data_IF_474897533278
#
_entry.id   IF_474897533278
#
_cell.length_a   1.000
_cell.length_b   1.000
_cell.length_c   1.000
_cell.angle_alpha   90.00
_cell.angle_beta   90.00
_cell.angle_gamma   90.00
#
_symmetry.space_group_name_H-M   'P 1'
#
loop_
_entity.id
_entity.type
_entity.pdbx_description
1 polymer ?
#
# COMPACT_ATOMS: atom_id res chain seq x y z
N UNK A 1 -19.71 -7.38 7.95
CA UNK A 1 -20.35 -6.19 8.21
C UNK A 1 -19.72 -4.67 8.16
N UNK A 2 -19.80 -3.96 6.37
CA UNK A 2 -18.56 -3.17 5.93
C UNK A 2 -19.11 -1.23 6.26
N UNK A 3 -18.42 -1.51 7.45
CA UNK A 3 -18.37 0.22 7.77
C UNK A 3 -18.42 0.70 6.55
N UNK A 4 -19.23 2.09 6.21
CA UNK A 4 -18.39 3.17 5.29
C UNK A 4 -18.06 4.05 5.75
N UNK A 5 -17.24 4.05 7.12
CA UNK A 5 -16.62 6.22 7.47
C UNK A 5 -15.35 5.46 8.03
N UNK A 6 -14.44 5.75 7.46
CA UNK A 6 -13.39 5.88 8.28
C UNK A 6 -13.03 5.96 9.41
N UNK A 7 -12.21 6.00 10.53
CA UNK A 7 -12.10 6.77 11.38
C UNK A 7 -11.03 7.74 11.34
N UNK A 8 -11.48 9.12 11.53
CA UNK A 8 -10.65 9.97 11.28
C UNK A 8 -10.41 10.70 12.61
N UNK A 9 -9.31 10.69 12.86
CA UNK A 9 -8.86 11.52 14.01
C UNK A 9 -8.31 12.39 13.71
N UNK A 10 -8.31 14.05 14.74
CA UNK A 10 -7.70 14.89 14.31
C UNK A 10 -6.56 15.16 15.44
N UNK A 11 -5.38 15.07 14.88
CA UNK A 11 -3.81 15.36 15.73
C UNK A 11 -4.04 17.18 16.59
N UNK A 12 -3.90 17.19 17.48
CA UNK A 12 -3.56 18.75 18.11
C UNK A 12 -2.80 19.63 17.48
N UNK A 13 -2.03 18.58 16.49
CA UNK A 13 -1.29 19.04 15.37
C UNK A 13 -1.51 20.05 13.86
N UNK A 14 -2.79 19.49 13.65
CA UNK A 14 -3.35 20.04 12.56
C UNK A 14 -3.24 19.01 11.09
N UNK A 15 -3.45 17.81 11.76
CA UNK A 15 -3.18 16.62 10.95
C UNK A 15 -4.24 15.88 11.25
N UNK A 16 -5.41 15.51 9.88
CA UNK A 16 -5.95 14.62 10.41
C UNK A 16 -5.33 13.21 9.34
N UNK A 17 -5.50 12.77 10.30
CA UNK A 17 -4.93 10.84 10.79
C UNK A 17 -6.91 10.02 9.85
N UNK A 18 -6.68 8.89 9.14
CA UNK A 18 -7.20 8.13 8.33
C UNK A 18 -6.32 6.82 8.72
N UNK A 19 -7.30 6.05 9.39
CA UNK A 19 -7.47 4.56 9.96
C UNK A 19 -8.30 3.98 9.15
N UNK A 20 -7.13 2.96 8.83
CA UNK A 20 -7.63 1.59 8.75
C UNK A 20 -8.43 0.44 9.85
N UNK A 21 -9.90 -0.02 9.87
CA UNK A 21 -9.67 -0.71 10.93
C UNK A 21 -8.83 -1.52 11.51
N UNK A 22 -8.57 -1.96 12.58
CA UNK A 22 -7.66 -3.55 13.15
C UNK A 22 -8.28 -4.74 13.08
N UNK A 23 -7.72 -5.77 13.01
CA UNK A 23 -8.29 -6.58 13.27
C UNK A 23 -8.98 -6.99 15.05
N UNK A 24 -9.90 -7.76 15.45
CA UNK A 24 -10.49 -7.95 16.77
C UNK A 24 -9.53 -7.67 18.09
N UNK A 25 -8.08 -8.17 17.43
CA UNK A 25 -7.13 -8.49 19.13
C UNK A 25 -6.52 -6.48 18.57
N UNK A 26 -6.75 -5.89 17.80
CA UNK A 26 -6.04 -4.32 17.81
C UNK A 26 -4.65 -4.47 16.72
N UNK A 27 -4.43 -6.29 16.29
CA UNK A 27 -3.16 -6.42 15.66
C UNK A 27 -3.54 -5.94 14.14
N UNK A 28 -2.37 -5.46 13.64
CA UNK A 28 -2.50 -5.16 11.96
C UNK A 28 -3.14 -3.53 11.98
N UNK A 29 -3.37 -2.93 10.57
CA UNK A 29 -3.41 -1.94 10.88
C UNK A 29 -3.21 -0.81 9.79
N UNK A 30 -3.75 -0.95 8.79
CA UNK A 30 -2.77 0.89 7.62
C UNK A 30 -3.14 1.88 7.79
N UNK A 31 -3.00 2.98 8.06
CA UNK A 31 -3.47 4.57 8.36
C UNK A 31 -2.99 5.41 7.35
N UNK A 32 -3.73 6.83 7.31
CA UNK A 32 -2.62 7.37 6.16
C UNK A 32 -2.80 8.75 7.32
N UNK A 33 -1.84 9.45 7.28
CA UNK A 33 -1.32 10.91 8.40
C UNK A 33 -1.38 12.08 6.98
N UNK A 34 -2.47 12.99 7.00
CA UNK A 34 -2.55 14.21 6.40
C UNK A 34 -2.47 15.47 6.50
N UNK A 35 -2.25 15.97 6.18
CA UNK A 35 -1.63 17.68 6.80
C UNK A 35 -3.16 18.40 6.50
N UNK A 36 -3.75 18.93 7.59
CA UNK A 36 -5.28 19.67 7.03
C UNK A 36 -5.36 20.79 5.90
N UNK A 37 -4.10 20.96 5.98
CA UNK A 37 -4.45 21.83 4.43
C UNK A 37 -4.62 20.80 3.29
N UNK A 38 -4.10 19.42 2.87
CA UNK A 38 -4.41 18.53 1.92
C UNK A 38 -5.76 17.90 2.28
N UNK A 39 -6.36 17.96 3.47
CA UNK A 39 -7.50 17.43 4.27
C UNK A 39 -8.77 17.51 2.92
N UNK A 40 -9.14 18.75 2.35
CA UNK A 40 -9.80 18.79 1.75
C UNK A 40 -9.65 18.35 0.42
N UNK A 41 -8.73 17.58 -0.13
CA UNK A 41 -8.29 17.26 -1.35
C UNK A 41 -8.19 15.45 -1.37
N UNK A 42 -8.65 15.47 -0.40
CA UNK A 42 -9.08 13.81 0.16
C UNK A 42 -10.64 13.10 -0.47
N UNK A 43 -11.06 12.64 -1.43
CA UNK A 43 -11.52 12.13 -1.69
C UNK A 43 -12.62 10.66 -1.10
N UNK A 44 -11.66 10.09 -0.75
CA UNK A 44 -11.83 8.61 0.19
C UNK A 44 -10.75 7.93 0.96
N UNK A 45 -10.98 7.65 1.64
CA UNK A 45 -10.15 6.25 2.02
C UNK A 45 -11.10 5.54 2.89
N UNK A 46 -10.26 3.88 1.54
CA UNK A 46 -10.81 2.74 1.91
C UNK A 46 -10.28 1.84 1.75
N UNK A 47 -10.56 0.96 3.43
CA UNK A 47 -9.84 -0.31 3.58
C UNK A 47 -10.49 -1.52 2.85
N UNK A 48 -9.62 -2.65 2.08
CA UNK A 48 -9.53 -4.10 1.91
C UNK A 48 -9.57 -4.90 2.85
N UNK A 49 -8.73 -4.69 3.46
CA UNK A 49 -8.01 -5.55 4.80
C UNK A 49 -7.01 -4.69 5.97
N UNK A 50 -7.26 -5.12 7.04
CA UNK A 50 -6.79 -4.74 7.76
C UNK A 50 -5.31 -4.33 7.73
N UNK A 51 -4.31 -4.64 6.55
CA UNK A 51 -3.29 -4.35 5.93
C UNK A 51 -3.83 -4.21 4.68
N UNK A 52 -4.02 -3.46 4.07
CA UNK A 52 -4.54 -3.09 2.49
C UNK A 52 -5.36 -1.95 3.06
N UNK A 53 -4.97 -0.64 2.24
CA UNK A 53 -6.12 0.24 2.07
C UNK A 53 -5.71 1.22 1.06
N UNK A 54 -6.47 2.23 0.56
CA UNK A 54 -6.48 3.02 -0.28
C UNK A 54 -6.82 4.55 -0.25
N UNK A 55 -5.98 5.57 -0.49
CA UNK A 55 -6.27 6.53 -0.13
C UNK A 55 -6.58 7.20 -1.65
N UNK A 56 -7.72 8.13 -1.67
CA UNK A 56 -7.78 8.90 -3.22
C UNK A 56 -8.05 10.35 -3.07
N UNK A 57 -6.98 10.79 -4.05
CA UNK A 57 -6.81 12.61 -3.69
C UNK A 57 -8.20 12.64 -4.89
N UNK A 58 -8.78 13.81 -4.52
CA UNK A 58 -9.63 14.88 -5.39
C UNK A 58 -9.60 14.90 -6.86
N UNK A 59 -9.66 14.57 -8.05
CA UNK A 59 -9.14 15.60 -9.31
C UNK A 59 -9.39 17.03 -9.46
N UNK A 60 -8.18 18.24 -9.24
CA UNK A 60 -8.20 19.59 -8.99
C UNK A 60 -8.25 20.56 -10.62
N UNK A 61 -9.13 20.46 -11.61
CA UNK A 61 -9.13 21.25 -12.67
C UNK A 61 -8.79 20.07 -13.81
N UNK A 62 -7.32 20.52 -14.08
CA UNK A 62 -7.07 19.82 -15.17
C UNK A 62 -5.57 18.52 -14.94
N UNK A 63 -5.19 18.74 -13.78
CA UNK A 63 -4.30 17.66 -13.08
C UNK A 63 -5.23 16.30 -12.71
N UNK A 64 -4.41 14.93 -13.24
CA UNK A 64 -5.31 13.78 -13.23
C UNK A 64 -5.48 13.54 -12.00
N UNK A 65 -6.46 12.84 -11.34
CA UNK A 65 -6.56 11.82 -10.01
C UNK A 65 -5.15 10.79 -9.66
N UNK A 66 -5.05 11.01 -8.31
CA UNK A 66 -4.26 10.21 -7.68
C UNK A 66 -5.07 9.44 -6.74
N UNK A 67 -4.26 8.27 -6.69
CA UNK A 67 -4.77 7.30 -5.89
C UNK A 67 -3.39 6.67 -5.17
N UNK A 68 -3.38 6.50 -4.17
CA UNK A 68 -2.23 6.24 -2.94
C UNK A 68 -2.64 4.65 -2.30
N UNK A 69 -2.35 3.48 -2.83
CA UNK A 69 -2.30 2.25 -2.06
C UNK A 69 -1.28 2.71 -0.52
N UNK A 70 -1.82 2.21 0.40
CA UNK A 70 -1.37 1.57 1.40
C UNK A 70 -0.85 -0.03 2.58
N UNK A 71 -0.21 -0.24 1.86
CA UNK A 71 0.23 -1.97 2.27
C UNK A 71 1.16 -2.24 3.63
N UNK A 72 0.67 -2.71 4.10
CA UNK A 72 1.53 -3.92 5.24
C UNK A 72 1.54 -5.36 4.91
N UNK A 73 2.70 -5.75 4.37
CA UNK A 73 2.80 -7.25 3.90
C UNK A 73 3.32 -8.07 5.61
N UNK A 74 2.54 -9.21 5.21
CA UNK A 74 3.25 -10.51 6.42
C UNK A 74 4.47 -10.37 6.51
N UNK A 75 4.75 -10.68 7.53
CA UNK A 75 6.10 -10.88 8.16
C UNK A 75 6.46 -12.47 7.66
N UNK A 76 7.79 -12.86 7.67
CA UNK A 76 8.01 -14.56 7.70
C UNK A 76 7.21 -15.74 8.53
N UNK A 77 7.33 -15.00 9.31
CA UNK A 77 6.25 -15.71 10.76
C UNK A 77 4.25 -16.31 9.96
N UNK A 78 3.98 -15.64 9.17
CA UNK A 78 2.98 -15.53 8.19
C UNK A 78 3.28 -17.27 7.54
N UNK A 79 1.57 -18.04 7.25
CA UNK A 79 2.44 -19.24 6.07
C UNK A 79 1.87 -18.35 4.55
N UNK A 80 2.49 -19.47 3.80
CA UNK A 80 2.67 -18.76 2.24
C UNK A 80 1.34 -18.49 1.88
N UNK A 81 0.44 -19.34 2.51
CA UNK A 81 -0.97 -19.07 1.56
C UNK A 81 -1.48 -17.48 2.10
N UNK A 82 -1.14 -16.49 3.46
CA UNK A 82 -2.11 -15.43 3.50
C UNK A 82 -0.71 -14.66 2.95
N UNK A 83 0.15 -14.83 3.09
CA UNK A 83 1.23 -14.27 1.84
C UNK A 83 0.75 -14.11 0.45
N UNK A 84 0.24 -15.17 -0.26
CA UNK A 84 -0.18 -14.71 -1.52
C UNK A 84 -1.07 -14.08 -1.69
N UNK A 85 -1.91 -14.21 -0.36
CA UNK A 85 -3.63 -13.85 -0.19
C UNK A 85 -3.42 -12.21 -0.25
N UNK A 86 -2.05 -12.12 0.33
CA UNK A 86 -2.07 -10.49 0.76
C UNK A 86 -1.45 -9.84 -1.08
N UNK A 87 -0.98 -10.81 -1.86
CA UNK A 87 -0.38 -9.99 -2.73
C UNK A 87 -1.02 -10.20 -3.98
N UNK A 88 -2.25 -11.37 -3.77
CA UNK A 88 -3.02 -11.44 -5.18
C UNK A 88 -4.04 -10.28 -4.63
N UNK A 89 -4.84 -9.54 -3.04
CA UNK A 89 -5.56 -9.13 -3.19
C UNK A 89 -5.08 -7.59 -3.34
N UNK A 90 -3.89 -7.49 -2.83
CA UNK A 90 -3.05 -6.02 -3.41
C UNK A 90 -3.55 -5.78 -4.63
N UNK A 91 -2.59 -6.31 -5.48
CA UNK A 91 -2.69 -6.11 -7.12
C UNK A 91 -4.23 -6.43 -7.25
N UNK A 92 -5.23 -6.82 -7.37
CA UNK A 92 -6.91 -7.22 -7.82
C UNK A 92 -7.43 -5.66 -7.29
N UNK A 93 -6.85 -5.16 -6.09
CA UNK A 93 -7.62 -3.60 -5.76
C UNK A 93 -6.52 -2.66 -6.18
N UNK A 94 -5.34 -2.73 -6.91
CA UNK A 94 -5.09 -1.90 -7.68
C UNK A 94 -5.39 -1.94 -9.05
N UNK A 95 -5.75 -3.16 -9.68
CA UNK A 95 -6.16 -3.03 -10.97
C UNK A 95 -7.85 -2.58 -10.99
N UNK A 96 -8.44 -2.59 -10.17
CA UNK A 96 -9.81 -2.37 -10.06
C UNK A 96 -9.79 -0.78 -9.93
N UNK A 97 -9.00 -0.04 -9.98
CA UNK A 97 -8.98 1.22 -9.59
C UNK A 97 -9.01 2.42 -11.22
N UNK A 98 -9.78 2.83 -11.17
CA UNK A 98 -9.39 3.78 -12.77
C UNK A 98 -9.28 4.83 -12.49
N UNK A 99 -8.08 5.41 -11.35
CA UNK A 99 -7.83 6.56 -11.37
C UNK A 99 -5.94 6.31 -12.63
N UNK A 100 -5.75 7.82 -13.38
CA UNK A 100 -4.48 7.60 -14.05
C UNK A 100 -2.91 7.65 -13.27
N UNK A 101 -3.03 8.37 -12.07
CA UNK A 101 -1.81 8.16 -11.41
C UNK A 101 -2.64 6.96 -10.22
N UNK A 102 -1.21 6.34 -9.93
CA UNK A 102 -1.02 5.28 -9.00
C UNK A 102 0.14 4.88 -8.56
N UNK A 103 0.44 5.04 -6.75
CA UNK A 103 1.34 4.68 -6.24
C UNK A 103 0.79 3.45 -5.02
N UNK A 104 1.54 2.58 -5.26
CA UNK A 104 1.42 1.22 -4.24
C UNK A 104 3.03 2.14 -3.05
N UNK A 105 2.77 2.16 -1.71
CA UNK A 105 3.38 2.61 -0.72
C UNK A 105 3.56 1.59 0.58
N UNK A 106 3.96 1.49 1.15
CA UNK A 106 4.08 1.02 2.65
C UNK A 106 5.22 -0.05 3.14
N UNK A 107 5.27 -0.77 4.02
CA UNK A 107 6.00 -1.36 4.24
C UNK A 107 5.66 -3.38 4.10
N UNK A 108 6.67 -3.56 2.93
CA UNK A 108 6.32 -5.15 2.28
C UNK A 108 7.58 -5.94 3.46
N UNK A 109 8.31 -5.87 4.25
CA UNK A 109 9.39 -6.60 5.04
C UNK A 109 10.31 -7.26 4.20
N UNK A 110 10.72 -6.34 2.91
CA UNK A 110 11.24 -6.86 1.91
C UNK A 110 12.82 -6.28 2.22
N UNK A 111 13.45 -7.12 1.81
CA UNK A 111 15.12 -6.83 1.88
C UNK A 111 15.21 -7.20 -0.01
N UNK A 112 15.09 -6.63 -0.77
CA UNK A 112 15.67 -6.17 -2.38
C UNK A 112 17.02 -7.11 -2.92
N UNK A 113 17.70 -6.77 -2.07
CA UNK A 113 19.28 -6.93 -2.11
C UNK A 113 19.49 -5.92 -3.12
N UNK A 114 20.87 -6.47 -3.33
CA UNK A 114 22.09 -5.59 -4.29
C UNK A 114 21.39 -6.36 -6.17
N UNK A 115 21.32 -5.02 -6.84
CA UNK A 115 20.72 -5.48 -8.47
C UNK A 115 21.27 -6.43 -8.60
N UNK A 116 20.67 -7.46 -9.30
CA UNK A 116 21.41 -8.61 -10.09
C UNK A 116 21.49 -8.05 -11.82
N UNK A 117 22.19 -9.20 -12.76
CA UNK A 117 22.45 -8.31 -13.84
C UNK A 117 21.18 -8.29 -15.15
N UNK A 118 20.17 -9.69 -14.45
CA UNK A 118 18.57 -9.15 -15.45
C UNK A 118 17.81 -8.43 -15.15
N UNK A 119 18.53 -7.44 -13.75
CA UNK A 119 17.28 -6.96 -13.01
C UNK A 119 17.13 -5.08 -13.31
N UNK A 120 16.30 -4.51 -13.92
CA UNK A 120 16.38 -3.25 -13.88
C UNK A 120 17.21 -2.14 -13.09
N UNK A 121 17.23 -0.89 -13.89
CA UNK A 121 17.83 -0.03 -12.63
C UNK A 121 17.35 1.06 -12.09
N UNK A 122 16.27 0.86 -11.86
CA UNK A 122 15.56 1.02 -10.37
C UNK A 122 15.81 0.56 -9.20
N UNK A 123 16.56 -0.55 -9.19
CA UNK A 123 17.45 -1.65 -8.09
C UNK A 123 18.58 -0.90 -8.03
N UNK A 124 18.94 -0.40 -6.69
CA UNK A 124 20.57 -0.24 -6.12
C UNK A 124 21.63 -1.08 -6.24
N UNK A 125 22.87 -1.07 -6.54
CA UNK A 125 24.14 -2.26 -6.34
C UNK A 125 24.09 -2.34 -4.83
N UNK A 126 23.86 -1.61 -3.93
CA UNK A 126 24.51 -1.85 -2.82
C UNK A 126 22.97 -2.13 -1.86
N UNK A 127 22.45 -3.09 -1.38
CA UNK A 127 21.88 -3.71 -0.35
C UNK A 127 21.99 -4.76 0.21
N UNK A 128 21.05 -5.36 1.41
CA UNK A 128 21.67 -6.66 2.12
C UNK A 128 21.18 -7.61 1.08
N UNK A 129 21.59 -8.77 2.03
CA UNK A 129 21.03 -9.88 1.17
C UNK A 129 19.23 -10.24 1.36
N UNK A 130 19.21 -10.63 -0.08
CA UNK A 130 17.70 -10.29 -0.64
C UNK A 130 16.91 -11.98 0.55
N UNK A 131 15.99 -11.23 0.96
CA UNK A 131 14.61 -12.38 1.53
C UNK A 131 13.99 -13.24 0.78
N UNK A 132 12.84 -13.67 1.21
CA UNK A 132 11.69 -14.40 0.50
C UNK A 132 10.87 -13.17 0.17
N UNK A 133 10.75 -12.10 1.08
CA UNK A 133 9.57 -11.17 0.53
C UNK A 133 10.57 -10.39 -0.34
N UNK A 134 11.56 -10.00 -0.72
CA UNK A 134 12.34 -9.34 -1.35
C UNK A 134 11.76 -9.95 -3.49
N UNK A 135 12.06 -11.67 -2.96
CA UNK A 135 11.74 -12.46 -3.98
C UNK A 135 10.22 -12.35 -4.56
N UNK A 136 9.41 -12.43 -3.39
CA UNK A 136 8.21 -12.57 -3.85
C UNK A 136 7.48 -11.24 -4.39
N UNK A 137 8.14 -10.15 -3.71
CA UNK A 137 7.26 -8.28 -4.51
C UNK A 137 8.15 -8.52 -6.14
N UNK A 138 9.05 -9.44 -6.16
CA UNK A 138 9.48 -9.41 -7.56
C UNK A 138 8.85 -10.36 -8.71
N UNK A 139 8.43 -11.78 -7.85
CA UNK A 139 7.45 -12.20 -8.73
C UNK A 139 6.03 -11.71 -8.92
N UNK A 140 5.68 -11.21 -8.03
CA UNK A 140 3.98 -10.65 -7.99
C UNK A 140 4.26 -9.71 -9.01
N UNK A 141 5.11 -8.50 -8.68
CA UNK A 141 5.09 -7.05 -9.51
C UNK A 141 5.49 -6.54 -10.55
N UNK A 142 6.60 -7.81 -10.29
CA UNK A 142 7.46 -7.59 -11.66
C UNK A 142 7.33 -8.54 -13.13
N UNK A 143 6.88 -9.80 -12.75
CA UNK A 143 7.03 -11.09 -13.54
C UNK A 143 5.27 -11.43 -13.79
N UNK A 144 4.27 -11.74 -12.90
CA UNK A 144 3.39 -12.27 -12.82
C UNK A 144 1.96 -11.08 -13.20
N UNK A 145 2.88 -9.45 -12.54
CA UNK A 145 1.89 -8.85 -13.23
C UNK A 145 1.75 -7.39 -13.74
N UNK A 146 3.56 -7.38 -13.74
CA UNK A 146 4.02 -6.54 -14.88
C UNK A 146 3.59 -4.92 -14.61
N UNK A 147 4.03 -4.29 -13.39
CA UNK A 147 3.82 -2.93 -12.61
C UNK A 147 4.51 -1.94 -13.08
N UNK A 148 5.90 -2.53 -13.41
CA UNK A 148 6.93 -2.10 -13.72
C UNK A 148 7.50 -2.34 -15.79
#
# INVERSE_FOLDING_TARGET
MRRRHPINAVCDIGEELFLATCDSRGVDGVGVLVNTSLSMNIDSFEQLTTRIGRLRLKRCGSTPALTIFVVYAPTSNYDEEEVEAFYVDSVRFYRADHTFFKVIIGDFNAKIGPRRSSEDRHIGTHGLERNEQGESIRWYFNYRYRFL
#
